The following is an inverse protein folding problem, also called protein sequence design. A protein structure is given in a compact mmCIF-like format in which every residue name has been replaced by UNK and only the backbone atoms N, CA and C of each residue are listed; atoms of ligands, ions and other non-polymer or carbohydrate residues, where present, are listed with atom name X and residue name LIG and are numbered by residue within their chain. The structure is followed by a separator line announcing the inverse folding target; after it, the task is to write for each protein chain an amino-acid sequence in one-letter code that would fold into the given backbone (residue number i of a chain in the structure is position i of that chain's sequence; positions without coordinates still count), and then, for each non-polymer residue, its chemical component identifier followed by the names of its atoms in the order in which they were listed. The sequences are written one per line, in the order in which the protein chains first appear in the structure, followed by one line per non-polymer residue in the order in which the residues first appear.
data_IF_001332939381
#
_entry.id   IF_001332939381
#
_cell.length_a   1.000
_cell.length_b   1.000
_cell.length_c   1.000
_cell.angle_alpha   90.00
_cell.angle_beta   90.00
_cell.angle_gamma   90.00
#
_symmetry.space_group_name_H-M   'P 1'
#
loop_
_entity.id
_entity.type
_entity.pdbx_description
1 polymer ?
#
# COMPACT_ATOMS: atom_id res chain seq x y z
N UNK A 1 0.35 129.18 -2.23
CA UNK A 1 1.40 129.51 -3.54
C UNK A 1 1.43 128.56 -4.57
N UNK A 2 1.39 128.90 -5.71
CA UNK A 2 1.38 127.61 -7.07
C UNK A 2 0.90 126.91 -7.65
N UNK A 3 0.01 126.60 -8.21
CA UNK A 3 -0.57 126.01 -9.18
C UNK A 3 0.77 125.46 -9.70
N UNK A 4 0.00 123.43 -10.25
CA UNK A 4 0.43 123.38 -11.22
C UNK A 4 -0.31 122.40 -11.67
N UNK A 5 -0.78 122.41 -12.92
CA UNK A 5 -2.09 121.61 -13.93
C UNK A 5 -0.99 120.60 -14.64
N UNK A 6 -2.19 119.16 -14.31
CA UNK A 6 -1.48 117.90 -15.33
C UNK A 6 -2.95 117.57 -16.38
N UNK A 7 -2.36 117.60 -17.19
CA UNK A 7 -2.70 117.34 -18.52
C UNK A 7 -3.42 115.72 -18.44
N UNK A 8 -4.44 115.33 -18.86
CA UNK A 8 -5.17 113.84 -19.02
C UNK A 8 -4.69 113.49 -20.34
N UNK A 9 -4.07 112.19 -19.93
CA UNK A 9 -3.43 111.08 -20.73
C UNK A 9 -4.68 110.26 -21.39
N UNK A 10 -4.98 110.90 -22.59
CA UNK A 10 -5.81 109.61 -23.74
C UNK A 10 -5.42 108.43 -23.51
N UNK A 11 -5.88 107.46 -23.20
CA UNK A 11 -5.58 105.97 -23.52
C UNK A 11 -6.75 105.73 -24.85
N UNK A 12 -5.72 105.50 -25.99
CA UNK A 12 -6.29 104.96 -27.08
C UNK A 12 -6.61 103.45 -26.47
N UNK A 13 -7.81 103.57 -26.69
CA UNK A 13 -8.36 101.78 -27.03
C UNK A 13 -8.38 101.35 -28.45
N UNK A 14 -6.95 100.18 -28.71
CA UNK A 14 -7.39 99.56 -29.49
C UNK A 14 -8.59 98.84 -29.77
N UNK A 15 -9.50 99.19 -30.81
CA UNK A 15 -10.58 98.45 -31.30
C UNK A 15 -10.06 96.88 -32.13
N UNK A 16 -9.90 96.27 -31.43
CA UNK A 16 -8.97 94.56 -32.31
C UNK A 16 -10.41 94.60 -34.09
N UNK A 17 -9.31 94.98 -34.60
CA UNK A 17 -10.21 95.56 -35.71
C UNK A 17 -10.60 93.68 -36.69
N UNK A 18 -10.15 93.18 -35.82
CA UNK A 18 -10.57 91.21 -36.85
C UNK A 18 -12.02 91.03 -36.69
N UNK A 19 -13.24 92.33 -36.25
CA UNK A 19 -14.34 91.94 -36.54
C UNK A 19 -14.71 92.72 -37.63
N UNK A 20 -13.64 93.49 -38.58
CA UNK A 20 -14.46 94.56 -40.10
C UNK A 20 -14.03 92.84 -41.25
N UNK A 21 -13.23 91.69 -40.78
CA UNK A 21 -13.52 91.56 -42.22
C UNK A 21 -14.42 90.37 -42.12
N UNK A 22 -15.18 90.32 -43.41
CA UNK A 22 -16.22 89.60 -43.64
C UNK A 22 -16.20 88.05 -43.20
N UNK A 23 -14.77 87.32 -44.04
CA UNK A 23 -14.42 85.93 -44.34
C UNK A 23 -14.04 85.75 -43.09
N UNK A 24 -13.45 86.71 -41.72
CA UNK A 24 -12.51 86.40 -40.24
C UNK A 24 -13.85 86.00 -39.61
N UNK A 25 -15.23 87.38 -39.69
CA UNK A 25 -16.61 86.85 -39.24
C UNK A 25 -17.43 85.68 -39.76
N UNK A 26 -17.26 85.09 -41.02
CA UNK A 26 -18.33 83.94 -41.53
C UNK A 26 -16.85 83.01 -41.09
N UNK A 27 -15.79 82.93 -40.39
CA UNK A 27 -15.27 81.29 -39.97
C UNK A 27 -15.38 81.46 -38.78
N UNK A 28 -15.51 82.71 -38.00
CA UNK A 28 -15.55 82.66 -36.41
C UNK A 28 -17.07 82.15 -36.33
N UNK A 29 -18.04 82.52 -36.79
CA UNK A 29 -19.24 82.56 -37.28
C UNK A 29 -19.63 80.82 -37.11
N UNK A 30 -18.68 80.35 -38.29
CA UNK A 30 -18.98 78.70 -38.41
C UNK A 30 -18.24 78.22 -37.25
N UNK A 31 -16.69 78.39 -36.87
CA UNK A 31 -16.72 77.84 -35.74
C UNK A 31 -17.79 77.84 -34.31
N UNK A 32 -18.11 79.28 -33.82
CA UNK A 32 -18.95 79.24 -33.31
C UNK A 32 -20.57 78.46 -33.05
N UNK A 33 -20.67 78.31 -34.56
CA UNK A 33 -21.75 77.26 -34.38
C UNK A 33 -21.50 75.89 -34.69
N UNK A 34 -20.16 75.44 -35.24
CA UNK A 34 -20.07 73.75 -35.00
C UNK A 34 -19.38 73.95 -33.00
N UNK A 35 -19.31 74.92 -32.40
CA UNK A 35 -18.82 74.40 -31.41
C UNK A 35 -20.22 74.54 -30.40
N UNK A 36 -21.54 75.18 -30.48
CA UNK A 36 -22.24 75.04 -29.97
C UNK A 36 -23.21 73.86 -30.44
N UNK A 37 -23.11 73.41 -32.02
CA UNK A 37 -23.46 72.15 -32.62
C UNK A 37 -22.72 70.98 -31.90
N UNK A 38 -21.28 71.15 -31.68
CA UNK A 38 -20.93 69.70 -31.07
C UNK A 38 -21.09 69.70 -29.58
N UNK A 39 -21.37 71.35 -28.81
CA UNK A 39 -22.00 71.28 -27.23
C UNK A 39 -23.35 70.42 -27.04
N UNK A 40 -24.13 71.03 -28.21
CA UNK A 40 -25.76 70.26 -28.49
C UNK A 40 -25.30 69.07 -28.42
N UNK A 41 -24.95 68.50 -29.31
CA UNK A 41 -24.48 67.54 -29.93
C UNK A 41 -23.58 66.27 -28.63
N UNK A 42 -23.30 66.73 -27.72
CA UNK A 42 -22.59 66.00 -26.82
C UNK A 42 -23.45 66.50 -25.63
N UNK A 43 -24.29 67.59 -25.39
CA UNK A 43 -25.53 67.34 -24.12
C UNK A 43 -26.54 66.34 -24.64
N UNK A 44 -26.89 66.37 -25.91
CA UNK A 44 -28.44 65.67 -26.37
C UNK A 44 -28.02 64.35 -26.74
N UNK A 45 -26.48 63.81 -25.91
CA UNK A 45 -26.69 62.29 -26.22
C UNK A 45 -27.37 61.33 -25.09
N UNK A 46 -28.72 60.87 -26.05
CA UNK A 46 -29.89 60.35 -25.88
C UNK A 46 -28.97 58.99 -24.78
N UNK A 47 -29.30 58.84 -23.51
CA UNK A 47 -28.93 58.09 -22.00
C UNK A 47 -29.85 56.97 -23.00
N UNK A 48 -28.90 55.65 -24.01
CA UNK A 48 -29.28 54.76 -23.92
C UNK A 48 -28.65 53.51 -22.93
N UNK A 49 -29.47 52.42 -22.94
CA UNK A 49 -29.38 51.32 -22.62
C UNK A 49 -28.11 50.00 -22.89
N UNK A 50 -27.34 49.86 -22.26
CA UNK A 50 -26.46 49.05 -23.40
C UNK A 50 -26.50 47.58 -21.92
N UNK A 51 -26.22 46.50 -22.84
CA UNK A 51 -26.48 45.42 -22.00
C UNK A 51 -24.98 45.01 -21.96
N UNK A 52 -24.47 44.69 -21.04
CA UNK A 52 -23.23 43.99 -20.68
C UNK A 52 -22.99 42.15 -20.60
N UNK A 53 -22.95 41.60 -21.72
CA UNK A 53 -22.95 39.99 -21.43
C UNK A 53 -21.94 39.56 -20.37
N UNK A 54 -22.22 38.55 -19.87
CA UNK A 54 -21.31 37.49 -18.89
C UNK A 54 -20.58 38.08 -17.90
N UNK A 55 -20.91 39.00 -17.42
CA UNK A 55 -20.63 39.54 -16.27
C UNK A 55 -20.33 38.97 -15.05
N UNK A 56 -19.43 38.22 -14.38
CA UNK A 56 -18.85 37.04 -13.86
C UNK A 56 -19.46 37.83 -12.61
N UNK A 57 -20.11 36.18 -11.72
CA UNK A 57 -20.60 36.98 -10.51
C UNK A 57 -19.91 36.46 -9.22
N UNK A 58 -19.42 37.03 -8.25
CA UNK A 58 -18.70 36.36 -7.35
C UNK A 58 -20.01 36.47 -5.54
N UNK A 59 -19.72 35.47 -5.56
CA UNK A 59 -20.48 35.17 -4.24
C UNK A 59 -19.25 35.45 -2.85
N UNK A 60 -19.85 36.59 -2.13
CA UNK A 60 -19.25 36.82 -0.95
C UNK A 60 -19.88 36.04 0.19
N UNK A 61 -19.18 35.11 1.06
CA UNK A 61 -19.76 34.32 1.91
C UNK A 61 -19.50 35.06 3.21
N UNK A 62 -20.47 34.97 4.50
CA UNK A 62 -20.39 36.06 5.88
C UNK A 62 -19.23 35.21 6.20
N UNK A 63 -18.38 36.23 7.20
CA UNK A 63 -17.00 35.72 7.88
C UNK A 63 -17.17 34.61 8.90
N UNK A 64 -18.17 34.77 9.72
CA UNK A 64 -18.82 33.65 10.40
C UNK A 64 -19.12 32.28 10.07
N UNK A 65 -19.81 32.48 8.73
CA UNK A 65 -19.80 31.13 7.90
C UNK A 65 -18.21 30.79 6.91
N UNK A 66 -17.78 31.35 6.64
CA UNK A 66 -15.95 31.27 6.14
C UNK A 66 -15.52 30.57 7.07
N UNK A 67 -15.17 31.12 8.44
CA UNK A 67 -14.57 30.44 9.51
C UNK A 67 -15.29 29.61 9.92
N UNK A 68 -16.71 29.07 9.92
CA UNK A 68 -17.41 27.83 10.00
C UNK A 68 -16.54 26.51 9.12
N UNK A 69 -16.03 27.04 7.67
CA UNK A 69 -15.68 25.93 6.83
C UNK A 69 -16.94 26.20 5.41
N UNK A 70 -17.57 27.05 6.02
CA UNK A 70 -18.69 27.06 4.31
C UNK A 70 -17.82 27.48 3.29
N UNK A 71 -18.54 26.56 2.20
CA UNK A 71 -18.27 26.53 0.41
C UNK A 71 -19.50 26.95 -0.27
N UNK A 72 -19.36 26.91 -1.36
CA UNK A 72 -20.22 26.85 -2.32
C UNK A 72 -20.01 26.03 -3.38
N UNK A 73 -20.83 25.13 -3.74
CA UNK A 73 -20.09 23.98 -4.93
C UNK A 73 -20.95 23.65 -5.49
N UNK A 74 -21.95 24.54 -5.86
CA UNK A 74 -22.89 24.98 -7.28
C UNK A 74 -23.28 25.85 -7.21
N UNK A 75 -23.66 26.78 -8.95
CA UNK A 75 -23.75 27.86 -9.18
C UNK A 75 -25.34 27.53 -9.86
N UNK A 76 -26.50 28.34 -10.10
CA UNK A 76 -27.59 28.27 -10.99
C UNK A 76 -26.49 28.72 -12.76
N UNK A 77 -25.60 29.75 -11.95
CA UNK A 77 -24.91 30.72 -13.38
C UNK A 77 -24.03 30.98 -12.40
N UNK A 78 -22.64 31.43 -12.98
CA UNK A 78 -21.70 31.18 -12.79
C UNK A 78 -21.28 33.09 -13.48
N UNK A 79 -22.03 33.45 -14.22
CA UNK A 79 -22.18 35.22 -14.96
C UNK A 79 -24.08 35.39 -14.93
N UNK A 80 -23.77 36.71 -15.40
CA UNK A 80 -24.88 37.04 -15.47
C UNK A 80 -25.25 38.38 -16.54
N UNK A 81 -26.14 39.03 -17.25
CA UNK A 81 -26.07 40.30 -18.20
C UNK A 81 -26.70 41.45 -17.25
N UNK A 82 -26.09 42.77 -17.06
CA UNK A 82 -25.95 43.95 -16.93
C UNK A 82 -26.59 44.74 -17.58
N UNK A 83 -27.27 45.38 -17.38
CA UNK A 83 -28.22 46.62 -18.32
C UNK A 83 -27.75 48.06 -17.58
N UNK A 84 -27.00 48.74 -18.63
CA UNK A 84 -26.20 50.06 -17.88
C UNK A 84 -26.62 51.42 -18.83
N UNK A 85 -26.77 52.26 -18.07
CA UNK A 85 -27.73 52.91 -18.73
C UNK A 85 -26.69 54.47 -18.80
N UNK A 86 -26.59 55.31 -20.17
CA UNK A 86 -25.70 56.77 -19.74
C UNK A 86 -25.21 57.29 -21.19
N UNK A 87 -24.14 58.06 -21.43
CA UNK A 87 -23.80 58.42 -22.88
C UNK A 87 -23.35 57.42 -23.59
N UNK A 88 -23.72 56.99 -24.97
CA UNK A 88 -23.31 56.22 -25.73
C UNK A 88 -21.99 56.03 -25.99
N UNK A 89 -21.50 57.12 -26.00
CA UNK A 89 -19.49 57.05 -25.91
C UNK A 89 -18.99 56.50 -25.03
N UNK A 90 -19.57 56.60 -24.03
CA UNK A 90 -19.16 56.06 -22.66
C UNK A 90 -19.68 54.90 -22.51
N UNK A 91 -20.97 54.08 -22.48
CA UNK A 91 -21.23 52.58 -22.50
C UNK A 91 -20.53 51.75 -23.08
N UNK A 92 -20.42 52.11 -24.65
CA UNK A 92 -20.05 51.50 -26.08
C UNK A 92 -18.38 50.98 -25.50
N UNK A 93 -17.69 51.38 -24.37
CA UNK A 93 -16.37 51.29 -23.79
C UNK A 93 -16.40 49.86 -22.46
N UNK A 94 -17.24 50.48 -21.56
CA UNK A 94 -18.07 49.22 -20.52
C UNK A 94 -17.87 48.16 -20.70
N UNK A 95 -17.00 47.21 -20.21
CA UNK A 95 -16.92 46.15 -20.25
C UNK A 95 -17.28 45.38 -18.91
N UNK A 96 -17.41 43.73 -19.29
CA UNK A 96 -17.71 43.18 -17.73
C UNK A 96 -16.34 43.17 -16.57
N UNK A 97 -15.23 43.58 -16.87
CA UNK A 97 -14.64 43.90 -16.06
C UNK A 97 -14.65 45.11 -15.52
N UNK A 98 -15.03 46.45 -16.21
CA UNK A 98 -15.79 47.58 -15.26
C UNK A 98 -16.69 47.06 -14.56
N UNK A 99 -17.81 45.53 -14.25
CA UNK A 99 -18.80 45.90 -13.68
C UNK A 99 -18.66 44.86 -12.36
N UNK A 100 -18.67 44.66 -11.03
CA UNK A 100 -18.67 44.04 -9.89
C UNK A 100 -20.63 43.70 -10.31
N UNK A 101 -20.59 42.22 -10.17
CA UNK A 101 -21.72 41.50 -9.30
C UNK A 101 -21.60 40.36 -8.51
N UNK A 102 -22.00 40.93 -7.36
CA UNK A 102 -21.83 40.30 -5.66
C UNK A 102 -23.25 39.67 -5.26
N UNK A 103 -23.00 38.48 -4.83
CA UNK A 103 -24.50 38.20 -3.83
C UNK A 103 -23.40 37.98 -2.67
N UNK A 104 -24.77 38.10 -1.69
CA UNK A 104 -24.21 37.80 -0.09
C UNK A 104 -24.66 36.54 0.06
N UNK A 105 -24.15 35.71 0.63
CA UNK A 105 -24.22 34.13 1.40
C UNK A 105 -24.03 34.75 2.90
N UNK A 106 -25.42 34.32 3.76
CA UNK A 106 -25.31 34.42 4.80
C UNK A 106 -25.76 33.57 5.81
N UNK A 107 -25.67 32.13 6.12
CA UNK A 107 -26.39 31.28 6.21
C UNK A 107 -26.19 30.96 7.75
N UNK A 108 -27.21 30.55 8.39
CA UNK A 108 -27.33 30.52 9.90
C UNK A 108 -26.15 29.28 10.10
N UNK A 109 -25.41 29.01 10.34
CA UNK A 109 -24.24 28.12 10.45
C UNK A 109 -24.97 26.97 11.65
N UNK A 110 -25.38 27.33 12.27
CA UNK A 110 -26.06 26.76 13.62
C UNK A 110 -27.16 25.39 12.94
N UNK A 111 -27.72 25.85 11.76
CA UNK A 111 -28.50 25.14 11.03
C UNK A 111 -27.84 24.03 10.36
N UNK A 112 -26.25 23.95 9.46
CA UNK A 112 -25.68 23.35 9.11
C UNK A 112 -25.32 22.17 9.89
N UNK A 113 -26.15 20.68 9.84
CA UNK A 113 -26.03 19.63 10.97
C UNK A 113 -25.37 18.68 10.33
N UNK A 114 -24.64 19.14 8.95
CA UNK A 114 -23.81 17.75 8.21
C UNK A 114 -24.85 16.84 7.40
N UNK A 115 -26.37 17.02 7.47
CA UNK A 115 -27.01 15.79 7.50
C UNK A 115 -27.61 16.03 5.82
N UNK A 116 -27.41 16.82 5.43
CA UNK A 116 -27.77 17.21 3.43
C UNK A 116 -27.72 18.81 3.37
N UNK A 117 -27.34 18.74 1.89
CA UNK A 117 -27.31 19.80 1.27
C UNK A 117 -28.05 21.40 1.54
N UNK A 118 -27.46 22.09 1.31
CA UNK A 118 -28.49 23.10 1.35
C UNK A 118 -28.14 23.77 0.32
N UNK A 119 -29.57 24.56 -0.31
CA UNK A 119 -30.04 25.14 -1.26
C UNK A 119 -30.25 26.65 -1.22
N UNK A 120 -29.86 27.55 -1.47
CA UNK A 120 -30.81 28.64 -1.36
C UNK A 120 -30.91 29.77 -2.78
N UNK A 121 -31.57 30.66 -2.78
CA UNK A 121 -31.44 31.93 -3.83
C UNK A 121 -30.62 33.04 -2.92
N UNK A 122 -30.38 33.97 -3.77
CA UNK A 122 -29.46 35.17 -3.39
C UNK A 122 -29.40 35.72 -4.67
N UNK A 123 -30.41 37.19 -4.41
CA UNK A 123 -30.14 38.08 -5.06
C UNK A 123 -28.78 39.10 -5.53
N UNK A 124 -28.70 38.91 -7.02
CA UNK A 124 -27.63 39.58 -7.35
C UNK A 124 -27.75 41.19 -7.49
N UNK A 125 -26.71 41.86 -6.88
CA UNK A 125 -26.00 43.07 -6.91
C UNK A 125 -24.92 43.43 -7.78
N UNK A 126 -24.94 44.48 -9.02
CA UNK A 126 -24.07 44.59 -9.61
C UNK A 126 -24.15 46.34 -9.20
N UNK A 127 -22.48 46.49 -9.04
CA UNK A 127 -21.60 48.04 -8.86
C UNK A 127 -20.82 48.39 -10.18
N UNK A 128 -20.55 49.64 -9.73
CA UNK A 128 -19.27 50.37 -10.76
C UNK A 128 -17.89 49.49 -10.21
N UNK A 129 -17.14 48.58 -10.90
CA UNK A 129 -16.05 48.26 -10.10
C UNK A 129 -14.98 49.29 -10.22
N UNK A 130 -14.13 49.70 -9.37
CA UNK A 130 -13.26 50.89 -8.96
C UNK A 130 -13.72 52.11 -9.34
N UNK A 131 -12.59 53.03 -9.20
CA UNK A 131 -13.35 54.58 -9.76
C UNK A 131 -13.08 54.96 -10.60
N UNK A 132 -13.88 54.67 -11.03
CA UNK A 132 -14.28 55.03 -12.94
C UNK A 132 -14.66 56.11 -12.82
N UNK A 133 -14.60 57.30 -13.11
CA UNK A 133 -15.40 58.51 -13.60
C UNK A 133 -16.21 58.44 -14.85
N UNK A 134 -16.31 57.12 -15.14
CA UNK A 134 -17.49 57.24 -16.02
C UNK A 134 -18.75 57.19 -15.76
N UNK A 135 -19.34 58.55 -16.48
CA UNK A 135 -20.76 58.31 -16.02
C UNK A 135 -22.02 57.73 -16.84
N UNK A 136 -22.03 56.47 -16.09
CA UNK A 136 -23.27 55.15 -15.91
C UNK A 136 -23.95 55.13 -14.92
N UNK A 137 -25.15 54.27 -15.01
CA UNK A 137 -25.75 53.80 -14.16
C UNK A 137 -25.77 52.71 -14.41
N UNK A 138 -25.92 51.57 -13.47
CA UNK A 138 -26.45 50.11 -13.67
C UNK A 138 -27.84 50.21 -13.24
N UNK A 139 -28.71 49.76 -14.07
CA UNK A 139 -29.74 49.90 -13.87
C UNK A 139 -30.65 48.22 -13.79
N UNK A 140 -30.19 46.97 -14.35
CA UNK A 140 -30.49 45.77 -14.03
C UNK A 140 -29.29 44.77 -14.26
N UNK A 141 -29.76 43.87 -13.37
CA UNK A 141 -29.51 42.85 -13.79
C UNK A 141 -30.11 41.49 -14.47
N UNK A 142 -29.80 40.42 -14.75
CA UNK A 142 -30.58 39.39 -15.66
C UNK A 142 -30.00 38.12 -15.56
N UNK A 143 -30.09 37.58 -15.29
CA UNK A 143 -30.75 36.99 -14.07
C UNK A 143 -31.11 37.53 -12.75
N UNK A 144 -31.87 38.24 -12.14
CA UNK A 144 -31.78 39.40 -10.98
C UNK A 144 -31.23 38.51 -9.39
N UNK A 145 -31.47 37.05 -9.34
CA UNK A 145 -31.39 36.57 -8.48
C UNK A 145 -30.41 34.63 -9.21
N UNK A 146 -30.01 34.35 -8.16
CA UNK A 146 -29.39 33.08 -8.73
C UNK A 146 -29.51 31.87 -7.65
N UNK A 147 -29.30 30.81 -7.77
CA UNK A 147 -29.65 29.45 -7.13
C UNK A 147 -28.38 28.97 -6.38
N UNK A 148 -27.83 28.86 -5.45
CA UNK A 148 -26.51 28.37 -4.80
C UNK A 148 -26.80 26.99 -3.58
N UNK A 149 -25.74 26.05 -3.93
CA UNK A 149 -25.59 24.94 -3.32
C UNK A 149 -24.83 24.86 -2.52
N UNK A 150 -24.48 24.65 -0.62
CA UNK A 150 -23.22 25.41 0.09
C UNK A 150 -23.94 24.57 0.71
N UNK A 151 -22.42 24.09 1.60
CA UNK A 151 -22.42 23.13 3.05
C UNK A 151 -20.86 23.47 3.37
N UNK A 152 -20.88 22.65 4.99
CA UNK A 152 -19.56 23.27 5.29
C UNK A 152 -18.42 22.06 4.29
N UNK A 153 -17.48 22.62 4.27
CA UNK A 153 -16.74 21.89 3.51
C UNK A 153 -15.74 20.69 4.52
N UNK A 154 -15.38 19.34 4.22
CA UNK A 154 -15.59 18.01 4.34
C UNK A 154 -14.37 17.08 3.86
N UNK A 155 -13.09 16.65 4.31
CA UNK A 155 -12.33 15.90 3.62
C UNK A 155 -12.26 14.60 4.81
N UNK A 156 -11.95 13.46 3.93
CA UNK A 156 -11.89 12.16 5.15
C UNK A 156 -11.30 11.11 3.58
N UNK A 157 -10.05 10.38 4.75
CA UNK A 157 -9.44 9.91 3.92
C UNK A 157 -10.09 8.46 4.44
N UNK A 158 -10.45 7.55 2.92
CA UNK A 158 -10.49 5.96 3.65
C UNK A 158 -9.69 4.84 3.08
N UNK A 159 -9.49 4.20 3.07
CA UNK A 159 -8.82 2.91 2.15
C UNK A 159 -9.40 2.12 1.15
N UNK A 160 -9.45 1.95 0.58
CA UNK A 160 -9.75 1.04 -0.86
C UNK A 160 -9.76 -0.28 -0.74
N UNK A 161 -10.89 -0.68 -0.73
CA UNK A 161 -10.99 -2.06 -0.62
C UNK A 161 -11.02 -2.22 -2.23
N UNK A 162 -10.78 -3.94 -2.17
CA UNK A 162 -10.46 -4.78 -3.20
C UNK A 162 -11.89 -5.84 -3.68
N UNK A 163 -12.53 -5.72 -4.47
CA UNK A 163 -12.84 -6.52 -4.98
C UNK A 163 -13.24 -7.03 -6.54
N UNK A 164 -11.69 -8.10 -7.13
CA UNK A 164 -11.57 -8.33 -7.84
C UNK A 164 -11.84 -10.20 -7.86
N UNK A 165 -12.21 -10.26 -8.97
CA UNK A 165 -12.78 -11.32 -9.59
C UNK A 165 -11.98 -11.76 -10.58
N UNK A 166 -10.91 -13.08 -10.26
CA UNK A 166 -10.10 -13.72 -11.78
C UNK A 166 -9.88 -15.10 -11.27
N UNK A 167 -9.74 -15.82 -12.16
CA UNK A 167 -9.02 -17.44 -12.03
C UNK A 167 -7.57 -17.44 -13.01
N UNK A 168 -6.56 -18.21 -12.23
CA UNK A 168 -5.31 -18.67 -12.76
C UNK A 168 -5.57 -19.80 -14.26
N UNK A 169 -5.08 -20.14 -14.64
CA UNK A 169 -5.36 -21.02 -15.71
C UNK A 169 -3.94 -21.84 -15.23
N UNK A 170 -4.14 -23.55 -15.32
CA UNK A 170 -3.10 -24.44 -14.68
C UNK A 170 -1.55 -24.36 -14.78
N UNK A 171 -0.93 -24.44 -13.63
CA UNK A 171 0.34 -24.20 -13.55
C UNK A 171 0.52 -22.79 -13.48
N UNK A 172 -0.42 -21.78 -13.07
CA UNK A 172 0.15 -20.67 -13.01
C UNK A 172 -0.53 -20.11 -11.48
N UNK A 173 -0.33 -18.78 -10.72
CA UNK A 173 -0.18 -18.09 -9.35
C UNK A 173 -0.77 -16.92 -9.55
N UNK A 174 -1.29 -16.60 -8.95
CA UNK A 174 -1.89 -15.14 -8.71
C UNK A 174 -2.26 -14.69 -7.12
N UNK A 175 -1.52 -14.01 -6.66
CA UNK A 175 -2.09 -13.52 -4.85
C UNK A 175 -3.52 -13.40 -4.69
N UNK A 176 -4.50 -13.65 -3.87
CA UNK A 176 -5.99 -13.19 -3.78
C UNK A 176 -6.28 -11.85 -3.52
N UNK A 177 -5.06 -10.87 -3.52
CA UNK A 177 -5.73 -10.06 -3.25
C UNK A 177 -4.30 -8.97 -4.35
N UNK A 178 -4.84 -8.09 -5.27
CA UNK A 178 -3.85 -7.25 -6.04
C UNK A 178 -3.51 -6.51 -5.53
N UNK A 179 -2.09 -5.70 -5.87
CA UNK A 179 -1.44 -4.66 -5.61
C UNK A 179 -1.61 -3.38 -5.96
N UNK A 180 -2.40 -2.50 -5.17
CA UNK A 180 -2.64 -1.09 -5.76
C UNK A 180 -1.74 -0.21 -5.70
N UNK A 181 -1.13 0.80 -6.26
CA UNK A 181 -0.66 1.96 -6.72
C UNK A 181 -0.74 2.88 -5.37
N UNK A 182 -2.03 2.70 -4.69
CA UNK A 182 -1.90 3.59 -3.59
C UNK A 182 -3.02 3.24 -2.99
N UNK A 183 -2.97 3.00 -1.38
CA UNK A 183 -3.96 1.86 -1.18
C UNK A 183 -5.01 3.26 -0.30
N UNK A 184 -4.97 4.19 0.00
CA UNK A 184 -5.30 4.92 0.58
C UNK A 184 -5.70 6.48 -0.39
N UNK A 185 -7.53 7.06 -0.15
CA UNK A 185 -8.29 7.83 -1.07
C UNK A 185 -8.26 8.58 -0.52
N UNK A 186 -7.91 9.99 -0.68
CA UNK A 186 -9.19 11.53 0.20
C UNK A 186 -10.23 11.46 -0.71
N UNK A 187 -11.63 11.28 0.43
CA UNK A 187 -12.67 12.64 -0.68
C UNK A 187 -12.74 13.49 0.34
N UNK A 188 -13.05 14.46 -0.42
CA UNK A 188 -13.62 16.02 -0.57
C UNK A 188 -14.85 16.45 -0.84
N UNK A 189 -15.61 17.32 -0.20
CA UNK A 189 -16.38 17.91 -0.55
C UNK A 189 -17.65 18.39 0.51
N UNK A 190 -18.93 18.63 -0.04
CA UNK A 190 -19.66 19.17 1.34
C UNK A 190 -19.94 18.12 2.09
N UNK A 191 -20.01 18.49 3.69
CA UNK A 191 -19.89 17.83 4.26
C UNK A 191 -20.96 16.68 4.70
N UNK A 192 -22.06 16.96 4.47
CA UNK A 192 -23.31 16.49 4.20
C UNK A 192 -23.17 15.00 2.86
N UNK A 193 -21.95 15.11 2.04
CA UNK A 193 -21.97 14.56 1.28
C UNK A 193 -20.58 13.38 1.36
N UNK A 194 -20.30 14.31 2.12
CA UNK A 194 -18.90 12.98 2.78
C UNK A 194 -18.94 12.30 3.53
N UNK A 195 -20.63 12.20 4.52
CA UNK A 195 -21.02 11.91 5.41
C UNK A 195 -21.52 10.83 5.13
N UNK A 196 -21.96 10.52 4.19
CA UNK A 196 -22.63 9.58 3.09
C UNK A 196 -21.64 8.16 2.57
N UNK A 197 -20.73 8.91 2.29
CA UNK A 197 -19.32 7.47 1.83
C UNK A 197 -19.14 6.92 3.16
N UNK A 198 -19.60 5.47 2.88
CA UNK A 198 -18.91 4.40 4.08
C UNK A 198 -17.88 3.45 3.62
N UNK A 199 -17.73 3.31 1.77
CA UNK A 199 -17.06 2.59 1.67
C UNK A 199 -16.50 3.34 0.02
N UNK A 200 -14.85 3.13 -0.45
CA UNK A 200 -14.29 2.89 -1.44
C UNK A 200 -13.94 1.64 -2.17
N UNK A 201 -14.30 1.41 -3.32
CA UNK A 201 -14.04 -0.16 -3.79
C UNK A 201 -13.21 0.27 -4.84
N UNK A 202 -12.72 -0.74 -5.41
CA UNK A 202 -11.87 -1.04 -7.00
C UNK A 202 -12.34 -2.54 -7.34
N UNK A 203 -13.03 -2.52 -8.44
CA UNK A 203 -13.80 -3.93 -8.42
C UNK A 203 -13.48 -4.41 -10.02
N UNK A 204 -13.12 -4.82 -10.33
CA UNK A 204 -12.81 -5.30 -11.32
C UNK A 204 -13.36 -7.42 -11.61
N UNK A 205 -13.60 -7.66 -12.77
CA UNK A 205 -13.91 -9.26 -13.22
C UNK A 205 -12.99 -9.54 -14.27
N UNK A 206 -12.47 -10.41 -14.47
CA UNK A 206 -11.94 -11.03 -15.75
C UNK A 206 -12.44 -11.97 -16.20
N UNK A 207 -12.71 -11.98 -17.26
CA UNK A 207 -13.66 -12.76 -18.42
C UNK A 207 -12.92 -14.28 -18.19
N UNK A 208 -11.41 -14.10 -18.73
CA UNK A 208 -10.37 -15.27 -19.03
C UNK A 208 -9.72 -15.34 -18.05
N UNK A 209 -9.12 -16.56 -18.07
CA UNK A 209 -7.86 -17.20 -16.75
C UNK A 209 -6.69 -16.76 -17.05
N UNK A 210 -6.14 -15.88 -16.14
CA UNK A 210 -4.69 -15.24 -15.99
C UNK A 210 -3.32 -16.62 -16.19
N UNK A 211 -2.73 -15.88 -17.23
CA UNK A 211 -1.35 -16.50 -17.75
C UNK A 211 -0.25 -15.96 -17.70
N UNK A 212 -0.22 -14.32 -17.62
CA UNK A 212 0.64 -13.21 -16.86
C UNK A 212 0.20 -12.07 -16.89
N UNK A 213 1.16 -11.54 -15.70
CA UNK A 213 0.52 -10.48 -15.43
C UNK A 213 -0.04 -9.45 -15.39
N UNK A 214 -1.24 -9.10 -14.94
CA UNK A 214 -2.15 -7.94 -15.79
C UNK A 214 -2.11 -6.72 -14.33
N UNK A 215 -1.36 -5.26 -15.14
CA UNK A 215 -1.78 -3.95 -15.13
C UNK A 215 -2.85 -3.10 -15.40
N UNK A 216 -4.14 -2.83 -14.65
CA UNK A 216 -4.95 -1.99 -15.19
C UNK A 216 -5.56 -0.89 -14.15
N UNK A 217 -6.09 -0.02 -14.74
CA UNK A 217 -6.09 1.37 -14.28
C UNK A 217 -7.69 1.57 -13.84
N UNK A 218 -8.35 1.25 -12.89
CA UNK A 218 -9.62 0.98 -11.65
C UNK A 218 -9.99 2.22 -11.41
N UNK A 219 -11.34 2.87 -11.96
CA UNK A 219 -12.12 3.71 -11.38
C UNK A 219 -12.03 3.57 -10.09
N UNK A 220 -12.41 4.33 -9.13
CA UNK A 220 -12.55 4.21 -7.49
C UNK A 220 -14.58 4.44 -7.93
N UNK A 221 -15.35 3.68 -7.03
CA UNK A 221 -16.63 3.31 -6.63
C UNK A 221 -17.01 3.92 -5.56
N UNK A 222 -17.92 5.21 -4.66
CA UNK A 222 -17.98 5.12 -3.60
C UNK A 222 -19.13 4.64 -3.01
N UNK A 223 -19.68 4.04 -2.07
CA UNK A 223 -20.87 3.37 -1.59
C UNK A 223 -21.06 3.80 -0.45
N UNK A 224 -22.10 4.31 0.25
CA UNK A 224 -22.96 4.31 1.24
C UNK A 224 -22.88 3.12 2.00
N UNK A 225 -23.83 3.34 3.63
CA UNK A 225 -23.43 2.45 4.55
C UNK A 225 -24.64 1.11 4.17
N UNK A 226 -25.31 1.33 3.10
CA UNK A 226 -26.62 0.48 2.77
C UNK A 226 -26.14 -0.43 1.53
N UNK A 227 -24.81 0.06 1.01
CA UNK A 227 -24.46 -0.62 -0.43
C UNK A 227 -24.73 -0.11 -1.69
N UNK A 228 -25.33 1.27 -1.32
CA UNK A 228 -25.72 1.89 -2.90
C UNK A 228 -24.38 2.59 -3.29
N UNK A 229 -24.26 2.68 -4.47
CA UNK A 229 -23.45 3.71 -5.41
C UNK A 229 -23.35 4.81 -4.99
N UNK A 230 -22.82 5.86 -4.92
CA UNK A 230 -22.67 6.54 -5.32
C UNK A 230 -22.29 7.80 -6.23
N UNK A 231 -22.96 8.54 -6.82
CA UNK A 231 -22.21 9.59 -7.81
C UNK A 231 -21.71 10.56 -7.30
N UNK A 232 -20.20 10.66 -7.72
CA UNK A 232 -19.70 11.76 -6.83
C UNK A 232 -20.01 13.16 -7.41
N UNK A 233 -20.65 13.43 -8.30
CA UNK A 233 -20.49 14.27 -9.44
C UNK A 233 -21.85 15.13 -8.64
N UNK A 234 -23.49 14.15 -8.72
CA UNK A 234 -24.56 14.78 -7.99
C UNK A 234 -24.01 15.12 -6.44
N UNK A 235 -23.17 14.49 -5.92
CA UNK A 235 -22.87 14.61 -4.08
C UNK A 235 -21.82 15.65 -4.18
N UNK A 236 -21.24 16.64 -5.39
CA UNK A 236 -20.44 17.43 -5.48
C UNK A 236 -18.45 17.14 -4.88
N UNK A 237 -18.81 15.78 -4.65
CA UNK A 237 -17.53 15.09 -4.20
C UNK A 237 -16.74 15.22 -5.11
N UNK A 238 -15.16 15.17 -4.49
CA UNK A 238 -13.89 15.29 -5.34
C UNK A 238 -13.03 14.10 -4.38
N UNK A 239 -12.62 13.46 -5.61
CA UNK A 239 -11.57 11.98 -5.25
C UNK A 239 -9.97 12.60 -5.68
N UNK A 240 -9.10 12.48 -4.64
CA UNK A 240 -8.10 12.53 -4.45
C UNK A 240 -7.14 12.17 -5.99
N UNK A 241 -7.75 10.90 -6.34
CA UNK A 241 -7.43 10.16 -7.57
C UNK A 241 -8.94 9.43 -7.74
N UNK A 242 -9.31 9.51 -9.20
CA UNK A 242 -10.54 8.76 -9.57
C UNK A 242 -10.30 7.82 -10.31
N UNK A 243 -8.99 7.45 -10.74
CA UNK A 243 -8.47 6.25 -10.90
C UNK A 243 -7.21 5.50 -10.40
N UNK A 244 -7.09 4.02 -9.62
CA UNK A 244 -6.06 3.88 -9.24
C UNK A 244 -5.55 2.24 -9.98
N UNK A 245 -4.45 2.54 -10.31
CA UNK A 245 -3.61 1.46 -10.85
C UNK A 245 -3.17 -0.32 -9.84
N UNK A 246 -3.68 -0.72 -10.48
CA UNK A 246 -3.78 -1.74 -9.73
C UNK A 246 -3.21 -3.45 -10.69
N UNK A 247 -2.30 -3.83 -10.07
CA UNK A 247 -1.22 -5.17 -10.62
C UNK A 247 -1.45 -6.24 -9.86
N UNK A 248 -1.94 -6.89 -10.74
CA UNK A 248 -2.30 -9.27 -10.66
C UNK A 248 -0.81 -9.29 -11.02
N UNK A 249 0.12 -9.49 -10.32
CA UNK A 249 1.29 -10.05 -10.00
C UNK A 249 0.64 -11.90 -10.70
N UNK A 250 1.37 -12.73 -11.27
CA UNK A 250 0.62 -13.93 -11.94
C UNK A 250 2.32 -14.14 -12.07
N UNK A 251 2.70 -15.58 -11.72
CA UNK A 251 3.70 -16.47 -11.51
C UNK A 251 3.34 -17.62 -12.25
N UNK A 252 4.92 -18.69 -12.09
CA UNK A 252 4.41 -19.97 -12.24
C UNK A 252 4.24 -20.91 -11.15
N UNK A 253 3.31 -22.06 -11.06
CA UNK A 253 2.94 -22.84 -9.86
C UNK A 253 3.38 -24.06 -10.41
N UNK A 254 4.07 -24.57 -9.53
CA UNK A 254 4.40 -25.95 -9.36
C UNK A 254 4.38 -27.02 -8.13
N UNK A 255 3.99 -27.98 -8.28
CA UNK A 255 3.98 -28.97 -7.27
C UNK A 255 5.59 -29.69 -6.91
N UNK A 256 5.99 -29.94 -5.67
CA UNK A 256 6.67 -30.68 -5.19
C UNK A 256 7.09 -31.04 -4.08
N UNK A 257 7.51 -32.31 -4.16
CA UNK A 257 7.46 -33.55 -3.51
C UNK A 257 8.07 -33.27 -2.00
N UNK A 258 8.17 -33.28 -0.70
CA UNK A 258 8.39 -33.14 0.50
C UNK A 258 9.95 -34.01 0.81
N UNK A 259 10.54 -34.38 1.28
CA UNK A 259 11.69 -35.39 1.78
C UNK A 259 12.17 -34.99 3.03
N UNK A 260 12.56 -36.30 3.80
CA UNK A 260 12.86 -35.92 4.90
C UNK A 260 14.26 -36.55 5.08
N UNK A 261 15.56 -35.64 5.61
CA UNK A 261 16.63 -36.19 5.77
C UNK A 261 16.73 -37.33 7.10
N UNK A 262 16.98 -38.28 6.91
CA UNK A 262 16.75 -39.38 8.08
C UNK A 262 17.83 -40.08 8.57
N UNK A 263 18.67 -39.91 8.85
CA UNK A 263 19.98 -40.36 9.91
C UNK A 263 20.13 -41.66 9.98
N UNK A 264 20.93 -42.52 10.38
CA UNK A 264 21.24 -43.63 11.09
C UNK A 264 20.43 -44.70 11.05
N UNK A 265 19.72 -44.80 9.67
CA UNK A 265 18.39 -45.79 9.31
C UNK A 265 18.91 -46.61 8.78
N UNK A 266 18.29 -47.99 9.37
CA UNK A 266 18.90 -49.22 9.56
C UNK A 266 18.15 -49.92 7.58
N UNK A 267 19.63 -50.40 6.93
CA UNK A 267 19.30 -51.26 5.56
C UNK A 267 17.61 -52.07 5.68
N UNK A 268 17.32 -52.55 7.30
CA UNK A 268 16.06 -53.41 6.95
C UNK A 268 14.67 -52.89 7.36
N UNK A 269 14.88 -51.28 7.51
CA UNK A 269 13.99 -50.61 7.50
C UNK A 269 13.16 -50.12 6.09
N UNK A 270 12.14 -50.66 6.02
CA UNK A 270 11.86 -50.12 4.84
C UNK A 270 11.26 -48.92 4.44
N UNK A 271 11.53 -47.96 3.55
CA UNK A 271 11.20 -46.93 3.09
C UNK A 271 9.53 -46.38 3.00
N UNK A 272 9.36 -47.31 2.19
CA UNK A 272 7.65 -47.07 2.49
C UNK A 272 6.63 -47.28 3.82
N UNK A 273 7.62 -47.66 4.91
CA UNK A 273 7.35 -46.97 6.27
C UNK A 273 7.63 -45.80 6.84
N UNK A 274 8.03 -45.23 6.19
CA UNK A 274 7.73 -43.45 6.15
C UNK A 274 7.05 -42.97 5.61
N UNK A 275 5.98 -42.13 6.00
CA UNK A 275 5.14 -41.10 5.61
C UNK A 275 5.66 -40.02 6.42
N UNK A 276 4.99 -39.11 4.67
CA UNK A 276 5.17 -37.61 5.28
C UNK A 276 3.79 -36.60 5.15
N UNK A 277 3.21 -36.24 5.83
CA UNK A 277 2.36 -35.23 5.67
C UNK A 277 2.56 -34.12 5.61
N UNK A 278 1.96 -32.92 4.75
CA UNK A 278 1.78 -33.26 3.34
C UNK A 278 2.77 -33.78 2.86
N UNK A 279 2.58 -35.04 2.01
CA UNK A 279 4.23 -35.64 0.70
C UNK A 279 4.24 -34.34 0.06
N UNK A 280 3.76 -33.38 -0.71
CA UNK A 280 3.77 -32.43 -1.27
C UNK A 280 3.40 -31.15 -1.29
N UNK A 281 4.14 -30.19 -1.67
CA UNK A 281 3.22 -28.78 -1.66
C UNK A 281 3.54 -27.79 -2.77
N UNK A 282 2.37 -27.02 -2.80
CA UNK A 282 2.40 -25.89 -4.47
C UNK A 282 3.04 -25.22 -4.02
N UNK A 283 4.31 -24.76 -4.70
CA UNK A 283 5.00 -23.68 -4.74
C UNK A 283 4.84 -22.53 -5.86
N UNK A 284 5.07 -21.15 -6.18
CA UNK A 284 4.82 -20.31 -6.94
C UNK A 284 6.18 -19.52 -6.54
N UNK A 285 6.70 -18.67 -8.17
CA UNK A 285 7.56 -17.86 -8.35
C UNK A 285 7.89 -17.58 -9.49
N UNK A 286 8.86 -16.94 -10.17
CA UNK A 286 9.72 -17.09 -11.60
C UNK A 286 9.67 -18.48 -12.11
N UNK A 287 9.52 -18.68 -13.34
CA UNK A 287 9.24 -19.77 -13.80
C UNK A 287 10.55 -20.91 -14.01
N UNK A 288 11.92 -19.91 -13.97
CA UNK A 288 13.28 -20.21 -14.27
C UNK A 288 13.72 -20.64 -12.57
N UNK A 289 13.38 -20.38 -11.61
CA UNK A 289 13.01 -20.66 -10.12
C UNK A 289 12.94 -21.77 -10.27
N UNK A 290 11.31 -21.74 -10.21
CA UNK A 290 10.30 -22.44 -9.36
C UNK A 290 10.74 -24.71 -10.14
N UNK A 291 11.38 -23.79 -11.37
CA UNK A 291 11.29 -24.93 -12.47
C UNK A 291 12.76 -25.81 -11.62
N UNK A 292 13.42 -25.58 -10.55
CA UNK A 292 14.68 -25.72 -10.65
C UNK A 292 14.16 -27.00 -8.88
N UNK A 293 12.81 -26.86 -8.72
CA UNK A 293 12.65 -27.48 -7.49
C UNK A 293 11.93 -28.72 -7.57
N UNK A 294 11.86 -30.06 -7.67
CA UNK A 294 11.15 -31.18 -8.08
C UNK A 294 11.06 -31.86 -6.56
N UNK A 295 11.93 -31.61 -5.76
CA UNK A 295 11.99 -32.21 -4.28
C UNK A 295 12.29 -30.65 -3.26
N UNK A 296 12.12 -30.86 -1.98
CA UNK A 296 12.33 -29.94 -1.15
C UNK A 296 12.70 -30.54 -0.23
N UNK A 297 14.34 -30.69 0.07
CA UNK A 297 14.26 -31.58 1.88
C UNK A 297 14.08 -31.07 3.03
N UNK A 298 13.74 -31.54 4.01
CA UNK A 298 12.95 -30.84 5.16
C UNK A 298 13.98 -30.26 5.83
N UNK A 299 13.84 -29.33 6.82
CA UNK A 299 15.07 -28.13 7.04
C UNK A 299 15.53 -28.82 8.37
N UNK A 300 15.19 -29.80 8.50
CA UNK A 300 15.99 -30.92 10.27
C UNK A 300 15.86 -32.05 10.31
N UNK A 301 17.03 -32.75 9.94
CA UNK A 301 17.61 -34.20 9.94
C UNK A 301 16.88 -35.01 10.93
N UNK A 302 16.83 -36.08 10.91
CA UNK A 302 15.88 -36.68 12.08
C UNK A 302 16.63 -38.30 12.49
N UNK A 303 17.42 -38.13 13.48
CA UNK A 303 17.68 -39.37 13.58
C UNK A 303 16.91 -40.30 13.91
N UNK A 304 17.70 -41.51 13.17
CA UNK A 304 17.03 -43.10 13.50
C UNK A 304 16.47 -43.48 14.68
N UNK A 305 17.55 -43.04 15.61
CA UNK A 305 18.06 -43.91 16.48
C UNK A 305 16.51 -43.48 18.00
N UNK A 306 16.41 -42.14 17.40
CA UNK A 306 15.26 -40.99 18.69
C UNK A 306 13.80 -41.77 17.96
N UNK A 307 13.91 -43.08 17.08
CA UNK A 307 12.47 -43.25 16.92
C UNK A 307 12.11 -44.31 17.57
N UNK A 308 11.25 -44.44 18.56
CA UNK A 308 11.02 -45.59 19.34
C UNK A 308 8.99 -45.49 18.98
N UNK A 309 8.57 -46.75 19.75
CA UNK A 309 7.70 -46.88 19.24
C UNK A 309 6.41 -45.94 20.01
N UNK A 310 6.88 -45.31 21.31
CA UNK A 310 6.30 -43.93 21.94
C UNK A 310 6.33 -42.92 20.98
N UNK A 311 7.80 -42.10 20.36
CA UNK A 311 7.88 -41.59 19.57
C UNK A 311 8.38 -41.56 18.21
N UNK A 312 7.13 -41.84 16.95
CA UNK A 312 7.41 -42.31 15.63
C UNK A 312 7.27 -40.94 14.93
N UNK A 313 6.71 -39.87 15.93
CA UNK A 313 6.19 -39.04 14.77
C UNK A 313 6.76 -37.56 15.11
N UNK A 314 7.72 -37.06 13.85
CA UNK A 314 8.26 -35.46 14.19
C UNK A 314 7.56 -34.58 13.26
N UNK A 315 7.50 -33.39 13.80
CA UNK A 315 7.08 -32.25 13.14
C UNK A 315 8.19 -31.56 12.66
N UNK A 316 8.23 -31.26 11.43
CA UNK A 316 9.37 -30.62 10.83
C UNK A 316 8.91 -29.57 9.59
N UNK A 317 10.39 -28.59 9.98
CA UNK A 317 9.87 -27.02 9.36
C UNK A 317 10.06 -27.57 7.92
N UNK A 318 9.35 -26.89 6.84
CA UNK A 318 9.24 -26.48 5.28
C UNK A 318 10.30 -25.81 5.26
N UNK A 319 11.58 -25.61 4.49
CA UNK A 319 12.12 -24.47 4.06
C UNK A 319 11.37 -24.67 2.66
N UNK A 320 11.08 -22.62 2.52
CA UNK A 320 10.55 -21.83 1.27
C UNK A 320 11.98 -21.62 0.85
N UNK A 321 12.51 -21.74 -0.10
CA UNK A 321 13.36 -21.12 -1.36
C UNK A 321 13.08 -19.41 -1.11
N UNK A 322 14.43 -18.70 -1.53
CA UNK A 322 14.67 -17.74 -1.75
C UNK A 322 13.79 -17.26 -3.41
N UNK A 323 13.00 -16.38 -2.99
CA UNK A 323 12.18 -16.20 -4.65
C UNK A 323 10.80 -17.08 -5.08
N UNK A 324 10.81 -18.10 -3.88
CA UNK A 324 9.47 -18.60 -4.42
C UNK A 324 8.75 -18.42 -2.82
N UNK A 325 6.94 -18.96 -3.12
CA UNK A 325 5.91 -18.59 -2.64
C UNK A 325 5.26 -19.92 -1.79
N UNK A 326 5.15 -19.84 -1.04
CA UNK A 326 4.52 -21.46 -0.51
C UNK A 326 2.94 -21.06 -0.81
N UNK A 327 2.35 -21.80 -1.60
CA UNK A 327 0.80 -21.57 -2.26
C UNK A 327 -0.01 -22.23 -0.86
N UNK A 328 0.06 -23.65 -0.73
CA UNK A 328 -0.61 -24.20 0.23
C UNK A 328 -0.22 -23.97 1.56
N UNK A 329 0.29 -22.77 2.13
CA UNK A 329 0.60 -22.12 3.47
C UNK A 329 1.24 -22.77 4.75
N UNK A 330 1.29 -24.43 4.09
CA UNK A 330 1.41 -24.97 5.40
C UNK A 330 3.16 -24.86 5.80
N UNK A 331 3.55 -24.91 6.94
CA UNK A 331 4.58 -24.29 7.29
C UNK A 331 5.68 -25.92 7.79
N UNK A 332 5.36 -26.17 8.05
CA UNK A 332 5.53 -27.94 8.38
C UNK A 332 4.90 -29.32 8.16
N UNK A 333 5.22 -30.15 8.08
CA UNK A 333 5.55 -31.48 7.99
C UNK A 333 5.59 -32.46 8.68
N UNK A 334 4.71 -33.59 8.97
CA UNK A 334 4.60 -34.43 9.74
C UNK A 334 5.15 -35.73 9.15
N UNK A 335 6.44 -36.05 9.67
CA UNK A 335 6.80 -37.24 9.15
C UNK A 335 6.88 -38.54 10.31
N UNK A 336 6.10 -39.63 10.07
CA UNK A 336 5.82 -40.71 10.78
C UNK A 336 6.36 -42.13 10.34
N UNK A 337 6.98 -42.99 10.91
CA UNK A 337 7.43 -44.05 11.45
C UNK A 337 6.72 -44.95 11.68
N UNK A 338 6.20 -45.74 10.55
CA UNK A 338 5.39 -46.94 10.80
C UNK A 338 6.16 -48.17 11.53
N UNK A 339 6.07 -48.00 13.04
CA UNK A 339 6.38 -49.39 13.65
C UNK A 339 5.67 -50.46 14.01
N UNK A 340 4.25 -50.42 13.44
CA UNK A 340 3.70 -51.78 13.53
C UNK A 340 4.10 -52.90 13.11
N UNK A 341 4.20 -53.84 14.21
CA UNK A 341 4.92 -55.09 14.51
C UNK A 341 6.40 -55.07 14.97
N UNK A 342 6.92 -53.80 15.11
CA UNK A 342 7.88 -54.11 15.65
C UNK A 342 7.95 -54.01 17.34
N UNK A 343 8.62 -54.29 18.62
CA UNK A 343 8.62 -53.71 19.49
C UNK A 343 9.71 -53.21 20.44
N UNK A 344 9.99 -52.98 21.70
CA UNK A 344 11.24 -52.35 22.33
C UNK A 344 11.14 -53.33 23.30
N UNK A 345 12.51 -53.94 23.48
CA UNK A 345 13.01 -55.14 24.35
C UNK A 345 14.65 -54.16 25.36
N UNK A 346 14.81 -54.49 26.77
CA UNK A 346 16.26 -53.91 26.94
C UNK A 346 16.82 -55.25 27.18
N UNK A 347 18.41 -55.05 26.55
CA UNK A 347 18.99 -56.29 26.49
C UNK A 347 20.27 -55.66 27.05
N UNK A 348 20.99 -56.54 28.11
CA UNK A 348 22.22 -56.41 28.92
C UNK A 348 23.11 -57.03 28.40
N UNK A 349 24.30 -56.62 27.72
CA UNK A 349 25.38 -56.74 27.07
C UNK A 349 26.52 -56.96 27.83
N UNK A 350 27.76 -57.78 27.86
CA UNK A 350 29.03 -57.58 28.61
C UNK A 350 30.21 -57.02 27.39
N UNK A 351 29.71 -57.54 26.19
CA UNK A 351 30.57 -57.70 25.10
C UNK A 351 30.80 -55.87 24.42
N UNK A 352 31.99 -55.29 25.32
CA UNK A 352 32.15 -54.25 24.82
C UNK A 352 33.49 -53.97 24.21
N UNK A 353 33.99 -53.62 23.63
CA UNK A 353 35.14 -53.32 22.97
C UNK A 353 35.66 -52.18 22.69
N UNK A 354 37.32 -52.26 22.62
CA UNK A 354 37.82 -50.39 22.19
C UNK A 354 38.60 -50.80 21.04
N UNK A 355 38.49 -49.79 19.69
CA UNK A 355 38.94 -49.79 18.76
C UNK A 355 39.65 -48.33 18.60
N UNK A 356 40.44 -48.09 17.63
CA UNK A 356 41.22 -47.31 17.70
C UNK A 356 42.37 -47.04 18.71
N UNK A 357 42.67 -47.41 19.50
CA UNK A 357 43.72 -46.89 20.32
C UNK A 357 44.87 -46.02 20.23
N UNK A 358 44.53 -44.48 20.27
CA UNK A 358 45.97 -43.92 19.92
C UNK A 358 47.36 -44.53 19.97
N UNK A 359 48.45 -44.44 19.22
CA UNK A 359 49.50 -45.30 19.48
C UNK A 359 50.37 -44.85 20.52
N UNK A 360 51.25 -45.79 21.22
CA UNK A 360 51.78 -45.84 22.55
C UNK A 360 50.65 -45.95 23.79
N UNK A 361 49.34 -46.07 23.61
CA UNK A 361 48.92 -45.72 24.58
C UNK A 361 48.04 -47.58 25.19
N UNK A 362 47.54 -47.43 26.16
CA UNK A 362 46.64 -48.64 26.69
C UNK A 362 45.57 -48.22 26.84
N UNK A 363 44.12 -48.81 26.50
CA UNK A 363 43.27 -48.69 26.81
C UNK A 363 42.31 -49.39 27.83
N UNK A 364 42.16 -48.82 28.74
CA UNK A 364 40.94 -49.80 30.27
C UNK A 364 39.69 -49.46 30.12
N UNK A 365 39.08 -50.32 29.54
CA UNK A 365 37.13 -50.36 29.83
C UNK A 365 36.51 -50.25 31.54
N UNK A 366 36.72 -48.79 32.19
CA UNK A 366 35.76 -48.93 33.34
C UNK A 366 34.12 -49.55 32.79
N UNK A 367 33.69 -49.33 32.23
CA UNK A 367 32.32 -49.96 32.23
C UNK A 367 32.39 -51.11 31.37
N UNK A 368 31.74 -52.52 32.60
CA UNK A 368 31.97 -53.65 32.07
C UNK A 368 30.15 -53.96 31.45
N UNK A 369 29.35 -53.33 31.69
CA UNK A 369 27.83 -54.31 31.46
C UNK A 369 27.23 -52.62 30.35
N UNK A 370 26.41 -52.73 29.63
CA UNK A 370 25.42 -51.80 29.26
C UNK A 370 24.27 -52.44 28.73
N UNK A 371 23.00 -51.58 29.57
CA UNK A 371 21.99 -51.90 28.71
C UNK A 371 21.20 -51.03 27.85
N UNK A 372 20.98 -51.79 26.83
CA UNK A 372 20.48 -51.52 25.38
C UNK A 372 19.26 -51.76 25.21
N UNK A 373 18.50 -50.31 24.83
CA UNK A 373 17.00 -50.51 24.56
C UNK A 373 17.26 -50.79 22.91
N UNK A 374 16.76 -51.95 22.05
CA UNK A 374 16.89 -52.68 21.02
C UNK A 374 15.26 -52.67 20.53
N UNK A 375 15.07 -52.70 19.63
CA UNK A 375 13.97 -52.29 18.68
C UNK A 375 13.82 -53.92 17.33
N UNK A 376 12.44 -54.37 17.75
CA UNK A 376 12.77 -55.25 16.40
C UNK A 376 11.23 -56.36 15.95
N UNK A 377 11.45 -56.94 15.54
CA UNK A 377 10.32 -58.14 15.35
C UNK A 377 9.96 -58.61 16.43
N UNK A 378 8.80 -59.19 16.90
CA UNK A 378 8.66 -60.11 17.79
C UNK A 378 9.79 -61.30 17.37
N UNK A 379 9.82 -62.01 16.25
CA UNK A 379 10.59 -63.09 15.99
C UNK A 379 12.00 -63.02 16.60
N UNK A 380 12.28 -61.91 16.14
CA UNK A 380 13.77 -61.49 16.16
C UNK A 380 14.34 -61.26 17.66
N UNK A 381 13.30 -60.53 17.84
CA UNK A 381 13.88 -60.07 19.89
C UNK A 381 13.48 -61.30 20.23
N UNK A 382 12.93 -62.18 20.32
CA UNK A 382 12.54 -63.56 20.88
C UNK A 382 13.85 -64.35 21.26
N UNK A 383 15.28 -64.00 19.70
CA UNK A 383 16.37 -64.81 19.97
C UNK A 383 17.34 -63.89 20.65
N UNK A 384 16.79 -62.62 20.79
CA UNK A 384 17.71 -61.81 21.23
C UNK A 384 18.91 -62.06 22.92
N UNK A 385 20.11 -61.92 22.51
CA UNK A 385 20.82 -62.59 24.25
C UNK A 385 21.78 -61.93 24.35
N UNK A 386 22.44 -61.27 25.08
CA UNK A 386 23.40 -60.67 25.26
C UNK A 386 24.51 -60.45 24.60
N UNK A 387 24.63 -61.61 24.27
CA UNK A 387 26.10 -62.68 23.37
C UNK A 387 25.81 -62.18 21.82
N UNK A 388 24.14 -61.84 21.44
CA UNK A 388 24.19 -61.05 20.30
C UNK A 388 24.80 -59.71 20.08
N UNK A 389 24.62 -58.85 20.99
CA UNK A 389 24.94 -57.40 20.78
C UNK A 389 26.21 -56.85 21.05
N UNK A 390 26.76 -56.50 20.48
CA UNK A 390 28.45 -55.88 20.50
C UNK A 390 28.42 -54.10 20.99
N UNK A 391 29.30 -54.05 21.57
CA UNK A 391 29.09 -52.80 21.56
C UNK A 391 30.70 -52.08 21.18
N UNK A 392 30.97 -51.01 20.27
CA UNK A 392 32.29 -50.75 20.17
C UNK A 392 32.38 -49.16 20.49
N UNK A 393 33.61 -49.21 21.35
CA UNK A 393 33.63 -47.59 21.68
C UNK A 393 35.27 -47.37 20.38
N UNK A 394 34.98 -46.61 19.40
CA UNK A 394 35.74 -45.87 18.78
C UNK A 394 36.66 -44.73 19.50
N UNK A 395 37.75 -44.72 19.51
CA UNK A 395 38.77 -43.26 19.77
C UNK A 395 39.30 -43.20 18.97
N UNK A 396 39.21 -42.90 17.81
CA UNK A 396 39.83 -42.53 16.17
C UNK A 396 39.32 -40.71 16.46
N UNK A 397 38.67 -40.01 17.10
CA UNK A 397 38.12 -39.25 17.36
C UNK A 397 38.77 -38.05 18.63
N UNK A 398 38.91 -39.02 19.18
CA UNK A 398 39.55 -38.41 20.72
C UNK A 398 41.25 -37.57 20.49
N UNK A 399 40.81 -36.31 20.96
CA UNK A 399 41.96 -35.06 20.70
C UNK A 399 43.07 -34.97 22.09
N UNK A 400 42.53 -35.84 23.14
CA UNK A 400 43.80 -35.38 24.42
C UNK A 400 43.15 -37.31 25.09
N UNK A 401 44.50 -38.04 24.61
CA UNK A 401 44.14 -38.65 25.17
C UNK A 401 45.14 -39.61 26.26
N UNK A 402 45.11 -38.92 27.44
CA UNK A 402 45.23 -38.94 28.56
C UNK A 402 44.15 -38.81 29.61
N UNK A 403 44.13 -40.13 30.37
CA UNK A 403 43.13 -39.64 31.46
C UNK A 403 41.85 -40.85 31.38
N UNK A 404 40.87 -40.11 32.44
CA UNK A 404 39.45 -41.45 32.28
C UNK A 404 38.35 -40.32 31.27
N UNK A 405 37.53 -40.76 30.38
CA UNK A 405 36.89 -40.12 29.25
C UNK A 405 35.66 -41.17 29.02
N UNK A 406 34.94 -40.38 28.98
CA UNK A 406 33.60 -40.78 28.40
C UNK A 406 33.31 -40.27 26.56
N UNK A 407 33.38 -42.48 26.12
CA UNK A 407 33.46 -42.30 24.48
C UNK A 407 32.13 -42.94 23.97
N UNK A 408 31.44 -41.99 23.31
CA UNK A 408 30.11 -42.76 22.43
C UNK A 408 30.48 -44.63 21.83
N UNK A 409 29.54 -45.21 22.35
CA UNK A 409 29.30 -46.75 21.54
C UNK A 409 28.61 -47.05 20.58
N UNK A 410 28.93 -47.33 19.59
CA UNK A 410 28.67 -47.70 18.54
C UNK A 410 27.91 -49.43 18.75
N UNK A 411 26.89 -49.76 18.64
CA UNK A 411 25.72 -50.99 18.74
C UNK A 411 25.94 -51.52 17.71
N UNK A 412 26.33 -53.13 17.55
CA UNK A 412 26.24 -54.40 16.42
C UNK A 412 25.58 -54.85 16.74
N UNK A 413 24.13 -55.73 15.86
CA UNK A 413 23.51 -56.57 16.44
C UNK A 413 23.55 -57.88 15.29
N UNK A 414 24.40 -59.05 15.96
CA UNK A 414 24.69 -60.13 15.09
C UNK A 414 23.41 -61.01 15.29
N UNK A 415 22.90 -61.15 13.43
CA UNK A 415 22.07 -62.79 13.83
C UNK A 415 20.51 -62.18 13.80
N UNK A 416 20.26 -60.96 13.90
CA UNK A 416 18.70 -60.77 14.04
C UNK A 416 18.99 -58.94 13.19
N UNK A 417 18.74 -59.11 11.56
CA UNK A 417 18.60 -58.35 10.37
C UNK A 417 17.84 -57.05 10.80
N UNK A 418 16.44 -57.51 11.32
CA UNK A 418 15.46 -56.94 11.66
C UNK A 418 15.44 -56.07 12.70
N UNK A 419 16.57 -55.83 13.93
CA UNK A 419 16.27 -55.01 15.03
C UNK A 419 17.62 -54.29 14.82
N UNK A 420 17.42 -53.14 15.73
CA UNK A 420 18.74 -51.98 15.86
C UNK A 420 18.56 -51.50 17.34
N UNK A 421 19.42 -51.04 17.50
CA UNK A 421 19.20 -50.27 18.75
C UNK A 421 19.14 -48.72 19.19
N UNK A 422 18.04 -48.32 20.21
CA UNK A 422 17.83 -46.98 19.79
C UNK A 422 18.23 -45.90 21.02
N UNK A 423 18.52 -44.44 20.87
CA UNK A 423 19.27 -44.04 21.76
C UNK A 423 20.92 -43.56 21.49
N UNK A 424 21.37 -42.94 22.39
CA UNK A 424 22.81 -42.96 21.89
C UNK A 424 23.46 -43.16 23.35
N UNK A 425 24.62 -44.21 23.09
CA UNK A 425 25.18 -44.89 24.57
C UNK A 425 26.78 -44.45 24.45
N UNK A 426 26.90 -44.05 25.84
CA UNK A 426 28.78 -44.21 26.08
C UNK A 426 29.09 -45.25 26.91
N UNK A 427 30.19 -45.02 27.11
CA UNK A 427 31.23 -45.80 28.05
C UNK A 427 32.73 -45.22 28.65
N UNK A 428 32.66 -45.59 29.84
CA UNK A 428 34.04 -44.89 30.43
C UNK A 428 35.49 -45.78 29.89
N UNK A 429 36.04 -44.81 29.58
CA UNK A 429 37.46 -45.83 29.47
C UNK A 429 38.68 -44.84 29.99
N UNK A 430 39.64 -45.53 30.31
CA UNK A 430 41.11 -44.57 30.57
C UNK A 430 42.06 -45.51 30.04
N UNK A 431 42.60 -44.23 29.28
CA UNK A 431 43.57 -44.10 28.88
C UNK A 431 45.09 -44.19 29.51
N UNK A 432 46.18 -44.67 29.28
CA UNK A 432 46.98 -44.88 29.91
C UNK A 432 48.26 -45.02 29.13
N UNK A 433 49.98 -44.38 29.40
CA UNK A 433 50.91 -44.66 28.46
C UNK A 433 51.06 -46.01 28.98
N UNK A 434 51.73 -46.79 27.51
CA UNK A 434 52.04 -48.34 27.14
C UNK A 434 53.40 -48.27 28.42
N UNK A 435 53.34 -49.18 29.45
CA UNK A 435 54.60 -49.49 29.90
C UNK A 435 55.21 -50.11 29.11
N UNK A 436 56.27 -49.86 28.17
CA UNK A 436 57.58 -50.92 27.79
C UNK A 436 58.07 -51.62 29.30
N UNK A 437 57.65 -53.04 29.16
CA UNK A 437 58.51 -54.13 29.56
C UNK A 437 59.47 -54.13 29.32
N UNK A 438 60.58 -53.51 29.99
CA UNK A 438 61.75 -53.69 30.13
C UNK A 438 62.44 -55.30 30.44
N UNK A 439 62.39 -55.97 29.59
CA UNK A 439 63.31 -57.64 29.52
C UNK A 439 64.64 -56.87 30.06
N UNK A 440 64.95 -57.20 30.78
CA UNK A 440 66.27 -57.20 31.71
C UNK A 440 66.94 -58.60 30.98
N UNK A 441 67.36 -58.87 30.10
CA UNK A 441 68.39 -59.65 29.79
C UNK A 441 69.79 -59.81 30.83
N UNK A 442 69.12 -60.54 31.71
CA UNK A 442 70.67 -61.30 32.81
C UNK A 442 71.28 -61.85 32.01
N UNK A 443 72.01 -61.89 30.96
CA UNK A 443 73.51 -62.60 30.76
C UNK A 443 74.48 -62.63 32.08
N UNK A 444 74.44 -63.70 32.64
CA UNK A 444 75.49 -64.39 33.15
C UNK A 444 75.86 -65.88 32.53
#
# INVERSE_FOLDING_TARGET
MAKMSKKPRNEVKQRLRVFENNTILLIFSFLAAAAVWFAMMASNSESRATVIRNVPINVEISDTAQEAGVRVFSMSSSATDVSITGNSLITSKVTSEDIGVTATLDPSVSMLTGSSLQQTTLSLRAEKKGNTLAEYEVESVSPSEITVVYDKYKETQLTLETNFQYTTAENYYAPSTPTLSTELITVSGPESSVNKVARAVLEYKFSEELTQSKSLSCKVTLYDANGNVLDPTELYLKLSDDTVEVSIPVTSRQTVKLEADVRNIPDSFASNRITIDPAEIEIAGDGETVSKYTTLTLSTPINFLDVTPENNTFTVAIPVPSGVTNVTRVENATVTFNLNGYKETSVLTSNISVTNVPEGMEAELSTKTLTLKIIGTAAQISKLTGDSVFCTVDLSTVTDPSGSMEAPVTVTINNADSCWATGSYTAHVTLSPKTESSTSDASN
#
